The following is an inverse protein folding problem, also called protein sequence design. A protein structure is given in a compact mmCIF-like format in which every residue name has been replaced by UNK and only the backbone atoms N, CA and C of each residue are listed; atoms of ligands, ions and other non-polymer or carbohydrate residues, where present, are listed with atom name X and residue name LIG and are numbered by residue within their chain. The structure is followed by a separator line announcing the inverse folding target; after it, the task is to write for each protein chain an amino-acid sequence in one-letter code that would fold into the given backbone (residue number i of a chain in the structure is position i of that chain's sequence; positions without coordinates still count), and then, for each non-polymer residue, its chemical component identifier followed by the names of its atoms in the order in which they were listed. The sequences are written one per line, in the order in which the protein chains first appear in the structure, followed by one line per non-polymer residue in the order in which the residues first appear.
data_IF_611502924211
#
_entry.id   IF_611502924211
#
_cell.length_a   1.000
_cell.length_b   1.000
_cell.length_c   1.000
_cell.angle_alpha   90.00
_cell.angle_beta   90.00
_cell.angle_gamma   90.00
#
_symmetry.space_group_name_H-M   'P 1'
#
loop_
_entity.id
_entity.type
_entity.pdbx_description
1 polymer ?
#
# COMPACT_ATOMS: atom_id res chain seq x y z
N UNK A 1 15.17 -10.72 -2.10
CA UNK A 1 14.05 -9.54 -1.68
C UNK A 1 13.13 -10.10 -2.52
N UNK A 2 11.85 -10.72 -2.09
CA UNK A 2 10.76 -11.12 -2.75
C UNK A 2 9.42 -10.14 -3.27
N UNK A 3 8.88 -10.86 -4.45
CA UNK A 3 8.10 -9.72 -4.36
C UNK A 3 6.62 -10.65 -3.86
N UNK A 4 5.73 -9.30 -3.31
CA UNK A 4 4.24 -10.34 -2.92
C UNK A 4 3.26 -9.81 -3.62
N UNK A 5 2.08 -10.33 -3.31
CA UNK A 5 0.63 -10.35 -4.09
C UNK A 5 -0.08 -11.07 -3.35
N UNK A 6 -1.13 -10.28 -2.88
CA UNK A 6 -2.45 -11.06 -2.39
C UNK A 6 -3.31 -10.05 -3.01
N UNK A 7 -4.48 -11.25 -3.06
CA UNK A 7 -6.02 -10.95 -3.69
C UNK A 7 -6.90 -10.90 -2.57
N UNK A 8 -8.10 -10.28 -2.56
CA UNK A 8 -9.29 -10.29 -1.67
C UNK A 8 -10.37 -10.39 -2.40
N UNK A 9 -11.10 -11.46 -2.02
CA UNK A 9 -12.87 -11.05 -2.15
C UNK A 9 -13.26 -10.33 -1.07
N UNK A 10 -13.89 -8.81 -0.99
CA UNK A 10 -14.44 -8.08 -0.45
C UNK A 10 -15.67 -7.93 -0.04
N UNK A 11 -16.84 -7.93 0.62
CA UNK A 11 -18.23 -7.29 0.56
C UNK A 11 -18.48 -6.45 1.71
N UNK A 12 -18.75 -5.27 0.68
CA UNK A 12 -18.69 -4.01 1.70
C UNK A 12 -20.45 -4.36 2.09
N UNK A 13 -20.72 -4.36 3.08
CA UNK A 13 -22.22 -4.29 3.92
C UNK A 13 -22.86 -2.89 4.07
N UNK A 14 -22.03 -1.90 4.08
CA UNK A 14 -22.32 -0.51 4.38
C UNK A 14 -21.91 0.64 3.62
N UNK A 15 -22.04 1.80 3.93
CA UNK A 15 -21.75 3.22 3.28
C UNK A 15 -20.56 3.80 3.82
N UNK A 16 -19.85 3.22 4.87
CA UNK A 16 -19.03 3.97 5.62
C UNK A 16 -18.10 2.78 6.49
N UNK A 17 -17.08 3.28 6.95
CA UNK A 17 -16.06 2.54 7.22
C UNK A 17 -14.37 2.24 6.71
N UNK A 18 -13.68 1.63 6.89
CA UNK A 18 -12.41 1.57 6.73
C UNK A 18 -11.85 -0.08 6.23
N UNK A 19 -11.55 0.00 5.07
CA UNK A 19 -10.81 -1.47 4.71
C UNK A 19 -9.12 -1.35 4.85
N UNK A 20 -8.53 -2.26 5.82
CA UNK A 20 -6.83 -2.40 5.85
C UNK A 20 -6.13 -3.46 5.03
N UNK A 21 -5.56 -3.26 3.98
CA UNK A 21 -4.83 -3.97 3.77
C UNK A 21 -3.40 -4.14 3.78
N UNK A 22 -3.16 -5.26 4.44
CA UNK A 22 -1.52 -5.66 5.15
C UNK A 22 -0.87 -6.20 4.09
N UNK A 23 0.60 -6.06 3.98
CA UNK A 23 1.03 -6.96 3.31
C UNK A 23 2.60 -7.12 4.69
N UNK A 24 2.88 -8.37 4.74
CA UNK A 24 4.50 -8.35 5.64
C UNK A 24 5.29 -8.93 4.72
N UNK A 25 6.71 -8.30 4.98
CA UNK A 25 7.67 -8.68 3.92
C UNK A 25 8.61 -8.51 5.21
N UNK A 26 9.50 -9.33 5.31
CA UNK A 26 11.15 -8.89 6.44
C UNK A 26 10.98 -8.20 8.09
N UNK A 27 9.37 -8.10 8.02
CA UNK A 27 9.14 -7.31 8.95
C UNK A 27 8.09 -6.06 8.88
N UNK A 28 8.66 -5.71 7.53
CA UNK A 28 8.27 -4.75 7.14
C UNK A 28 6.55 -4.17 7.03
N UNK A 29 5.81 -3.87 7.25
CA UNK A 29 4.28 -4.39 6.83
C UNK A 29 3.93 -3.07 5.79
N UNK A 30 3.56 -3.42 4.63
CA UNK A 30 2.96 -2.24 3.77
C UNK A 30 1.30 -2.54 3.62
N UNK A 31 0.84 -1.23 3.65
CA UNK A 31 -0.47 -0.93 3.87
C UNK A 31 -1.19 -0.36 3.25
N UNK A 32 -2.44 -0.24 2.74
CA UNK A 32 -3.29 0.50 2.08
C UNK A 32 -4.26 0.26 3.01
N UNK A 33 -4.96 1.72 3.36
CA UNK A 33 -6.28 2.21 4.35
C UNK A 33 -7.17 2.62 3.02
N UNK A 34 -8.54 2.09 3.12
CA UNK A 34 -9.72 2.34 2.45
C UNK A 34 -10.67 2.86 2.74
N UNK A 35 -10.94 4.23 2.58
CA UNK A 35 -12.12 4.81 3.68
C UNK A 35 -13.32 4.92 2.83
N UNK A 36 -14.43 4.01 2.94
CA UNK A 36 -15.67 3.65 2.15
C UNK A 36 -16.49 5.03 1.81
N UNK A 37 -16.50 5.33 2.91
CA UNK A 37 -17.43 6.91 2.69
C UNK A 37 -16.69 7.47 1.10
N UNK A 38 -15.44 7.96 0.95
CA UNK A 38 -14.85 8.38 -0.09
C UNK A 38 -14.54 7.55 -1.07
N UNK A 39 -13.94 6.42 -1.31
CA UNK A 39 -13.05 5.68 -1.83
C UNK A 39 -11.68 6.03 -1.62
N UNK A 40 -11.14 6.85 -0.45
CA UNK A 40 -9.55 7.04 -0.83
C UNK A 40 -9.11 6.30 -0.13
N UNK A 41 -7.52 5.60 -0.89
CA UNK A 41 -6.95 4.77 -0.48
C UNK A 41 -5.32 5.91 -0.03
N UNK A 42 -4.72 5.21 0.65
CA UNK A 42 -4.01 5.74 1.39
C UNK A 42 -2.40 4.55 1.49
N UNK A 43 -1.21 4.71 0.79
CA UNK A 43 -0.89 3.99 1.28
C UNK A 43 0.21 4.11 2.37
N UNK A 44 0.91 3.39 2.94
CA UNK A 44 1.61 3.41 3.86
C UNK A 44 2.66 2.30 4.30
N UNK A 45 3.61 2.16 4.78
CA UNK A 45 4.62 1.27 4.96
C UNK A 45 5.22 1.46 6.59
N UNK A 46 5.34 0.85 7.39
CA UNK A 46 6.30 0.68 8.46
C UNK A 46 7.04 -0.40 8.85
N UNK A 47 8.40 0.01 9.59
CA UNK A 47 9.25 -1.14 9.64
C UNK A 47 9.00 -1.81 10.52
N UNK A 48 10.21 -2.84 11.17
CA UNK A 48 10.13 -3.49 12.31
C UNK A 48 9.85 -2.91 13.80
N UNK A 49 9.82 -2.06 13.78
CA UNK A 49 9.79 -1.12 15.03
C UNK A 49 8.44 -0.39 15.14
N UNK A 50 7.67 -0.51 13.88
CA UNK A 50 6.62 0.37 13.84
C UNK A 50 6.76 1.70 13.54
N UNK A 51 8.39 2.16 12.87
CA UNK A 51 8.68 3.48 12.46
C UNK A 51 7.87 3.48 11.02
N UNK A 52 6.98 4.77 10.73
CA UNK A 52 6.98 5.08 9.47
C UNK A 52 7.96 5.28 8.51
N UNK A 53 7.54 4.51 7.47
CA UNK A 53 8.36 4.84 6.19
C UNK A 53 8.03 5.98 4.93
N UNK A 54 9.04 6.17 4.35
CA UNK A 54 8.56 7.51 2.89
C UNK A 54 8.55 7.13 1.75
N UNK A 55 8.08 7.47 0.81
CA UNK A 55 7.70 6.90 -0.62
C UNK A 55 8.99 8.22 -1.10
N UNK A 56 9.20 7.71 -2.10
CA UNK A 56 9.71 8.17 -2.96
C UNK A 56 10.25 8.11 -4.71
N UNK A 57 10.10 8.82 -5.02
CA UNK A 57 10.69 8.46 -6.95
C UNK A 57 12.38 8.71 -7.40
N UNK A 58 12.83 8.70 -6.48
CA UNK A 58 14.35 9.01 -6.40
C UNK A 58 14.34 10.71 -7.26
N UNK A 59 13.67 11.60 -7.06
CA UNK A 59 13.72 12.65 -7.15
C UNK A 59 13.85 13.40 -5.84
N UNK A 60 13.23 12.83 -4.95
CA UNK A 60 12.82 13.66 -3.72
C UNK A 60 12.14 12.74 -2.59
N UNK A 61 11.82 13.58 -1.65
CA UNK A 61 11.25 12.59 -0.68
C UNK A 61 9.70 13.61 -0.47
N UNK A 62 8.92 12.29 -0.25
CA UNK A 62 7.34 13.17 0.17
C UNK A 62 7.12 12.51 1.50
N UNK A 63 6.89 13.78 2.01
CA UNK A 63 5.92 13.56 3.53
C UNK A 63 5.08 13.09 3.75
N UNK A 64 4.12 13.52 2.63
CA UNK A 64 2.60 13.01 2.73
C UNK A 64 2.92 11.56 1.96
N UNK A 65 1.70 9.99 2.40
CA UNK A 65 1.60 9.24 2.17
C UNK A 65 0.94 9.07 0.39
N UNK A 66 1.27 8.60 -0.78
CA UNK A 66 0.36 8.77 -1.66
C UNK A 66 -1.36 8.55 -1.79
N UNK A 67 -1.96 8.65 -1.90
CA UNK A 67 -3.52 9.05 -2.02
C UNK A 67 -3.96 8.62 -3.26
N UNK A 68 -4.64 8.18 -3.34
CA UNK A 68 -5.52 7.52 -4.58
C UNK A 68 -7.09 7.31 -4.49
N UNK A 69 -7.99 7.17 -5.71
CA UNK A 69 -9.22 7.15 -5.40
C UNK A 69 -9.45 5.94 -6.25
N UNK A 70 -10.49 5.17 -5.43
CA UNK A 70 -11.28 3.79 -5.70
C UNK A 70 -12.78 3.88 -5.53
N UNK A 71 -13.38 3.41 -6.77
CA UNK A 71 -14.49 3.17 -6.42
C UNK A 71 -15.53 2.12 -5.40
N UNK A 72 -14.92 1.89 -4.53
CA UNK A 72 -15.36 1.36 -3.03
C UNK A 72 -16.17 2.35 -2.58
N UNK A 73 -17.12 3.01 -2.87
CA UNK A 73 -17.92 3.77 -2.37
C UNK A 73 -19.16 3.76 -1.86
N UNK A 74 -19.36 2.68 -1.74
CA UNK A 74 -20.81 1.85 -1.54
C UNK A 74 -20.82 0.27 -1.09
N UNK A 75 -21.99 -0.39 -0.59
CA UNK A 75 -22.36 -2.13 -0.59
C UNK A 75 -22.14 -2.40 -2.02
N UNK A 76 -21.27 -3.18 -1.82
CA UNK A 76 -21.12 -4.46 -3.00
C UNK A 76 -20.13 -5.19 -2.71
N UNK A 77 -19.80 -6.68 -3.97
CA UNK A 77 -18.38 -7.30 -3.83
C UNK A 77 -17.37 -6.53 -4.67
N UNK A 78 -16.33 -6.58 -3.75
CA UNK A 78 -14.97 -5.91 -4.60
C UNK A 78 -14.03 -6.84 -4.91
N UNK A 79 -13.22 -7.07 -6.05
CA UNK A 79 -11.91 -7.71 -6.31
C UNK A 79 -11.09 -6.56 -5.86
N UNK A 80 -10.06 -7.05 -4.83
CA UNK A 80 -8.91 -6.40 -4.46
C UNK A 80 -7.48 -6.72 -4.51
N UNK A 81 -6.73 -6.53 -5.35
CA UNK A 81 -5.00 -7.09 -5.72
C UNK A 81 -4.48 -5.94 -4.67
N UNK A 82 -3.61 -6.34 -3.89
CA UNK A 82 -2.39 -5.41 -3.30
C UNK A 82 -0.95 -5.85 -3.71
N UNK A 83 -0.05 -5.73 -4.16
CA UNK A 83 1.27 -6.07 -4.58
C UNK A 83 2.19 -4.94 -4.21
N UNK A 84 3.50 -5.90 -3.30
CA UNK A 84 4.57 -5.37 -3.80
C UNK A 84 5.72 -6.00 -4.36
N UNK A 85 5.99 -5.32 -5.17
CA UNK A 85 6.93 -5.87 -6.08
C UNK A 85 7.58 -4.45 -6.90
N UNK A 86 9.21 -4.96 -6.87
CA UNK A 86 10.41 -4.22 -7.62
C UNK A 86 10.10 -3.10 -5.99
N UNK A 87 9.95 -2.55 -5.05
CA UNK A 87 9.86 -1.68 -4.38
C UNK A 87 8.61 -0.73 -4.97
N UNK A 88 7.80 -1.48 -4.97
CA UNK A 88 6.01 0.01 -5.83
C UNK A 88 5.08 -1.15 -4.96
N UNK A 89 4.67 -0.19 -4.66
CA UNK A 89 3.19 -0.72 -4.36
C UNK A 89 1.96 -0.40 -5.19
N UNK A 90 1.24 -1.40 -5.65
CA UNK A 90 0.02 -1.43 -6.48
C UNK A 90 -1.35 -1.92 -5.89
N UNK A 91 -2.00 -1.17 -6.51
CA UNK A 91 -3.02 -1.62 -6.15
C UNK A 91 -4.43 -1.49 -7.03
N UNK A 92 -5.13 -2.80 -7.04
CA UNK A 92 -6.32 -2.97 -8.20
C UNK A 92 -7.21 -2.78 -7.48
N UNK A 93 -8.78 -2.85 -7.96
CA UNK A 93 -9.85 -2.71 -7.80
C UNK A 93 -10.75 -3.19 -8.55
N UNK A 94 -11.23 -4.09 -8.55
CA UNK A 94 -11.71 -4.91 -9.37
C UNK A 94 -11.00 -4.93 -11.20
N UNK A 95 -9.94 -5.24 -11.00
CA UNK A 95 -8.92 -5.31 -12.17
C UNK A 95 -8.53 -4.12 -13.14
N UNK A 96 -8.74 -3.09 -12.12
CA UNK A 96 -8.25 -1.30 -12.61
C UNK A 96 -7.19 -1.06 -11.74
N UNK A 97 -5.98 -0.41 -12.02
CA UNK A 97 -5.24 -0.30 -11.30
C UNK A 97 -5.50 0.88 -11.19
N UNK A 98 -5.09 1.34 -9.46
CA UNK A 98 -5.44 2.81 -8.81
C UNK A 98 -4.59 3.65 -9.06
N UNK A 99 -4.45 4.97 -9.77
CA UNK A 99 -3.59 5.72 -9.75
C UNK A 99 -3.28 6.66 -8.22
N UNK A 100 -2.22 6.73 -7.92
CA UNK A 100 -2.12 7.26 -6.42
C UNK A 100 -1.35 8.69 -6.98
N UNK A 101 -1.72 10.35 -6.11
CA UNK A 101 -0.71 11.77 -6.36
C UNK A 101 0.18 10.69 -5.84
N UNK A 102 1.49 10.67 -6.25
CA UNK A 102 2.51 11.05 -5.79
C UNK A 102 3.30 9.51 -5.85
N UNK A 103 4.81 9.42 -5.41
CA UNK A 103 5.02 8.10 -6.22
C UNK A 103 4.66 7.06 -4.92
N UNK A 104 4.39 5.98 -5.70
CA UNK A 104 3.94 4.65 -4.66
C UNK A 104 5.50 3.62 -4.61
N UNK A 105 6.49 3.89 -5.10
CA UNK A 105 7.91 3.55 -4.51
C UNK A 105 8.57 3.90 -3.58
N UNK A 106 9.30 3.25 -3.54
CA UNK A 106 10.26 2.90 -2.25
C UNK A 106 11.41 2.82 -1.69
N UNK A 107 12.18 3.25 -1.20
CA UNK A 107 14.13 2.66 -1.36
C UNK A 107 13.97 1.83 0.07
N UNK A 108 14.36 0.52 0.15
CA UNK A 108 14.64 -0.13 1.05
C UNK A 108 16.00 0.33 2.04
N UNK A 109 16.04 0.73 2.91
CA UNK A 109 17.02 1.16 3.43
C UNK A 109 17.78 0.00 4.17
N UNK A 110 19.00 -0.21 3.05
CA UNK A 110 20.25 -1.56 3.07
C UNK A 110 21.47 -1.12 4.05
N UNK A 111 20.83 -1.18 5.19
CA UNK A 111 22.04 -1.03 6.11
C UNK A 111 22.89 -1.35 5.78
N UNK A 112 23.85 -1.31 5.29
CA UNK A 112 25.17 -2.30 4.83
C UNK A 112 25.88 -2.36 6.14
N UNK A 113 25.59 -2.84 7.08
CA UNK A 113 26.63 -3.47 7.89
C UNK A 113 27.79 -4.09 7.15
N UNK A 114 28.78 -3.29 7.42
CA UNK A 114 29.91 -4.03 6.83
C UNK A 114 30.55 -5.36 7.95
N UNK A 115 29.75 -6.42 8.50
CA UNK A 115 29.92 -7.66 9.04
C UNK A 115 30.24 -8.46 8.06
N UNK A 116 30.88 -8.60 8.38
CA UNK A 116 31.03 -9.78 7.37
C UNK A 116 31.08 -10.44 7.86
N UNK A 117 31.14 -10.27 8.16
CA UNK A 117 30.99 -10.67 8.44
C UNK A 117 31.10 -11.10 8.62
#
# INVERSE_FOLDING_TARGET
MGDLAAEFEVEVKGNEGKLLLDLVEGGTHFQCAIDIKTGRAILSRRDKAGKPGVFTDGAGWLEKNPIGRTKITKQGSYRLRFSNIDEELLLWVNNRLISFQGPTTYEMETVLTPHWQ
#
